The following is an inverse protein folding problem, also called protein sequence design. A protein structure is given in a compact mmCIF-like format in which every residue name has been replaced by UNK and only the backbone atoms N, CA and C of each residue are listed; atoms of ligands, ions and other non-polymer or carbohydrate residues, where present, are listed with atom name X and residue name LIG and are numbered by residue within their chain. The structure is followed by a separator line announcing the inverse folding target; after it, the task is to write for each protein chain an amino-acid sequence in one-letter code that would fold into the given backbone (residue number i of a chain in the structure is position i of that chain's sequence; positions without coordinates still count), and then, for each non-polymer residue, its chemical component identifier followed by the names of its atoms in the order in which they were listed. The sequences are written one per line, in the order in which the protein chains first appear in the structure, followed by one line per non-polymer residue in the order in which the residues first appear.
data_IF_823327453871
#
_entry.id   IF_823327453871
#
_cell.length_a   1.000
_cell.length_b   1.000
_cell.length_c   1.000
_cell.angle_alpha   90.00
_cell.angle_beta   90.00
_cell.angle_gamma   90.00
#
_symmetry.space_group_name_H-M   'P 1'
#
loop_
_entity.id
_entity.type
_entity.pdbx_description
1 polymer ?
#
# COMPACT_ATOMS: atom_id res chain seq x y z
N UNK A 1 -3.80 -0.21 12.46
CA UNK A 1 -4.11 0.06 11.15
C UNK A 1 -3.30 0.01 10.22
N UNK A 2 -1.64 -0.62 10.74
CA UNK A 2 -0.50 -0.76 9.86
C UNK A 2 -0.29 -1.60 9.59
N UNK A 3 -0.60 -3.13 10.69
CA UNK A 3 -0.33 -4.54 10.38
C UNK A 3 -1.21 -5.01 9.12
N UNK A 4 -2.22 -4.81 8.84
CA UNK A 4 -3.26 -5.60 7.47
C UNK A 4 -2.72 -4.87 6.29
N UNK A 5 -2.15 -3.57 6.47
CA UNK A 5 -1.04 -3.08 5.39
C UNK A 5 0.04 -3.43 5.14
N UNK A 6 0.82 -3.78 6.09
CA UNK A 6 1.59 -4.81 6.13
C UNK A 6 1.80 -6.17 5.42
N UNK A 7 0.96 -6.28 5.76
CA UNK A 7 0.82 -7.78 5.48
C UNK A 7 -0.10 -7.96 3.79
N UNK A 8 -1.04 -6.98 3.05
CA UNK A 8 -0.97 -6.74 2.19
C UNK A 8 0.15 -6.36 1.09
N UNK A 9 1.06 -5.54 1.85
CA UNK A 9 2.36 -5.24 0.82
C UNK A 9 3.11 -6.70 1.25
N UNK A 10 3.21 -7.32 2.21
CA UNK A 10 4.25 -8.69 2.19
C UNK A 10 3.56 -9.54 1.50
N UNK A 11 1.90 -9.53 1.40
CA UNK A 11 1.19 -10.73 0.45
C UNK A 11 2.08 -10.02 -0.92
N UNK A 12 1.96 -8.95 -1.42
CA UNK A 12 2.19 -8.41 -2.44
C UNK A 12 3.91 -8.40 -3.04
N UNK A 13 4.51 -8.48 -1.83
CA UNK A 13 6.59 -8.68 -2.19
C UNK A 13 6.26 -10.10 -2.31
N UNK A 14 5.91 -11.11 -1.19
CA UNK A 14 6.33 -12.88 -1.39
C UNK A 14 5.21 -12.74 -3.00
N UNK A 15 4.65 -12.24 -3.34
CA UNK A 15 4.10 -12.61 -4.94
C UNK A 15 4.82 -12.11 -5.79
N UNK A 16 5.68 -10.86 -6.05
CA UNK A 16 6.85 -10.38 -6.42
C UNK A 16 8.03 -10.93 -6.12
N UNK A 17 8.05 -12.18 -4.93
CA UNK A 17 9.53 -12.71 -4.47
C UNK A 17 9.94 -13.96 -5.25
N UNK A 18 8.10 -14.60 -5.16
CA UNK A 18 7.58 -15.99 -6.16
C UNK A 18 7.93 -15.62 -7.49
N UNK A 19 7.45 -14.41 -8.14
CA UNK A 19 7.30 -14.31 -9.93
C UNK A 19 8.84 -14.22 -10.15
N UNK A 20 9.79 -13.01 -9.35
CA UNK A 20 11.46 -12.97 -9.56
C UNK A 20 11.43 -14.89 -9.47
N UNK A 21 11.29 -15.34 -8.65
CA UNK A 21 11.96 -16.63 -8.47
C UNK A 21 11.81 -17.90 -9.60
N UNK A 22 10.67 -17.40 -10.39
CA UNK A 22 9.92 -18.15 -11.81
C UNK A 22 10.52 -17.39 -12.96
N UNK A 23 11.00 -16.41 -12.70
CA UNK A 23 11.55 -15.53 -14.30
C UNK A 23 13.14 -15.79 -14.34
N UNK A 24 13.68 -16.40 -12.96
CA UNK A 24 15.03 -16.52 -13.21
C UNK A 24 15.27 -18.27 -12.89
N UNK A 25 14.87 -18.82 -14.63
CA UNK A 25 15.64 -20.03 -15.28
C UNK A 25 16.90 -20.17 -15.53
N UNK A 26 17.42 -18.63 -15.35
CA UNK A 26 19.22 -18.63 -15.53
C UNK A 26 19.68 -19.53 -14.63
N UNK A 27 20.60 -20.67 -14.99
CA UNK A 27 21.76 -21.19 -14.20
C UNK A 27 22.40 -20.04 -14.10
N UNK A 28 22.92 -19.17 -14.28
CA UNK A 28 23.68 -17.81 -14.06
C UNK A 28 23.37 -16.73 -13.17
N UNK A 29 22.28 -17.28 -12.21
CA UNK A 29 21.53 -16.37 -11.48
C UNK A 29 21.24 -16.81 -10.55
N UNK A 30 20.89 -18.07 -10.43
CA UNK A 30 21.26 -19.52 -9.59
C UNK A 30 22.44 -19.80 -9.13
N UNK A 31 23.91 -19.57 -9.70
CA UNK A 31 25.02 -19.66 -9.49
C UNK A 31 25.26 -18.24 -8.27
N UNK A 32 25.24 -17.61 -8.76
CA UNK A 32 25.51 -16.04 -7.93
C UNK A 32 24.93 -16.06 -6.77
N UNK A 33 23.59 -16.28 -6.47
CA UNK A 33 23.24 -16.42 -5.27
C UNK A 33 23.43 -17.84 -4.10
N UNK A 34 24.15 -18.66 -4.61
CA UNK A 34 25.04 -19.75 -4.36
C UNK A 34 26.17 -19.21 -4.14
N UNK A 35 26.76 -18.64 -4.40
CA UNK A 35 28.26 -18.17 -4.27
C UNK A 35 28.07 -16.62 -2.99
N UNK A 36 27.26 -16.08 -2.60
CA UNK A 36 26.98 -15.53 -1.88
C UNK A 36 26.75 -16.08 -0.50
N UNK A 37 26.52 -17.58 -0.27
CA UNK A 37 26.16 -18.31 1.08
C UNK A 37 27.94 -18.54 1.47
N UNK A 38 28.91 -18.79 0.44
CA UNK A 38 30.54 -19.47 0.96
C UNK A 38 30.87 -18.67 1.33
N UNK A 39 30.71 -16.85 1.26
CA UNK A 39 31.59 -16.06 1.73
C UNK A 39 31.49 -15.77 3.05
N UNK A 40 30.40 -16.60 3.71
CA UNK A 40 30.70 -16.61 5.28
C UNK A 40 32.13 -17.38 5.83
N UNK A 41 32.67 -16.06 5.84
CA UNK A 41 34.14 -16.13 6.25
C UNK A 41 34.22 -16.75 7.73
N UNK A 42 35.13 -18.02 7.79
CA UNK A 42 35.51 -18.27 8.83
C UNK A 42 36.17 -17.63 9.33
N UNK A 43 36.05 -17.23 11.10
CA UNK A 43 36.60 -16.40 11.71
C UNK A 43 37.25 -17.46 12.45
N UNK A 44 39.10 -17.89 12.19
CA UNK A 44 39.36 -18.37 13.01
C UNK A 44 39.70 -17.56 14.48
N UNK A 45 38.96 -17.88 15.15
CA UNK A 45 39.44 -17.30 16.79
C UNK A 45 40.70 -17.71 17.13
N UNK A 46 41.81 -17.01 17.27
CA UNK A 46 43.19 -16.95 17.83
C UNK A 46 42.85 -16.66 18.95
N UNK A 47 42.66 -17.19 20.30
CA UNK A 47 42.34 -16.59 21.64
C UNK A 47 43.50 -16.07 22.02
N UNK A 48 43.85 -14.28 21.87
CA UNK A 48 44.39 -14.18 23.01
C UNK A 48 44.00 -13.53 24.16
N UNK A 49 44.82 -13.66 25.18
CA UNK A 49 44.90 -13.21 26.53
C UNK A 49 44.43 -11.78 26.15
N UNK A 50 43.73 -11.45 27.37
CA UNK A 50 42.80 -10.11 27.65
C UNK A 50 41.52 -9.80 26.88
N UNK A 51 40.75 -9.85 27.98
CA UNK A 51 39.36 -9.87 27.32
C UNK A 51 38.86 -8.44 27.29
N UNK A 52 38.65 -7.77 26.23
CA UNK A 52 37.92 -6.14 26.06
C UNK A 52 37.85 -6.48 24.80
N UNK A 53 35.86 -6.62 24.34
CA UNK A 53 35.71 -6.32 23.52
C UNK A 53 35.50 -4.79 23.10
N UNK A 54 36.02 -4.34 21.88
CA UNK A 54 36.29 -3.30 21.29
C UNK A 54 34.70 -2.92 19.85
N UNK A 55 34.08 -2.06 20.16
CA UNK A 55 32.71 -1.95 18.96
C UNK A 55 33.73 -0.94 18.26
N UNK A 56 33.34 -1.69 16.59
CA UNK A 56 33.77 -0.85 15.79
C UNK A 56 33.09 0.78 15.40
N UNK A 57 33.56 2.16 15.32
CA UNK A 57 32.66 3.13 15.43
C UNK A 57 33.12 3.51 13.84
N UNK A 58 32.06 3.77 13.04
CA UNK A 58 31.56 3.90 11.50
C UNK A 58 31.94 5.57 11.83
N UNK A 59 32.72 5.87 11.08
CA UNK A 59 32.99 7.35 10.24
C UNK A 59 32.57 8.42 9.47
N UNK A 60 31.20 8.61 10.30
CA UNK A 60 30.61 9.56 8.97
C UNK A 60 31.62 11.01 8.78
N UNK A 61 31.81 11.00 7.08
CA UNK A 61 32.46 12.36 6.78
C UNK A 61 31.58 13.55 6.87
N UNK A 62 31.81 14.79 7.55
CA UNK A 62 30.64 15.70 7.19
C UNK A 62 31.39 16.61 6.56
N UNK A 63 31.08 17.13 5.59
CA UNK A 63 31.69 18.62 4.64
C UNK A 63 30.70 19.99 5.54
N UNK A 64 31.14 20.26 6.00
CA UNK A 64 31.17 21.52 6.53
C UNK A 64 31.43 22.75 5.67
N UNK A 65 30.71 23.40 5.29
CA UNK A 65 31.41 25.02 4.86
C UNK A 65 30.47 25.73 5.64
N UNK A 66 30.93 26.55 6.57
CA UNK A 66 30.55 27.59 7.41
C UNK A 66 29.96 28.92 6.49
N UNK A 67 28.90 30.10 6.21
CA UNK A 67 29.33 31.06 6.43
C UNK A 67 27.94 32.10 6.70
N UNK A 68 27.93 33.12 7.64
CA UNK A 68 27.32 33.42 8.36
C UNK A 68 26.11 34.42 7.75
N UNK A 69 25.08 34.33 8.11
CA UNK A 69 23.78 35.29 8.20
C UNK A 69 24.02 36.53 8.28
N UNK A 70 23.73 37.75 7.39
CA UNK A 70 23.79 38.99 7.70
C UNK A 70 22.10 39.68 8.06
N UNK A 71 22.08 40.31 9.47
CA UNK A 71 21.01 40.67 10.32
C UNK A 71 20.54 41.76 8.70
N UNK A 72 19.43 41.27 9.50
CA UNK A 72 17.79 43.07 9.21
C UNK A 72 17.94 44.18 9.21
N UNK A 73 17.67 45.21 8.39
CA UNK A 73 17.96 46.44 8.27
C UNK A 73 16.44 46.89 7.86
N UNK A 74 15.40 48.04 8.10
CA UNK A 74 14.17 48.43 8.03
C UNK A 74 14.44 49.66 7.79
N UNK A 75 13.46 49.51 6.51
CA UNK A 75 13.50 51.03 6.09
C UNK A 75 12.85 51.44 4.30
N UNK A 76 11.58 51.36 4.25
CA UNK A 76 10.74 52.32 3.16
C UNK A 76 10.93 52.22 2.18
N UNK A 77 10.42 52.19 1.32
CA UNK A 77 9.47 52.64 -0.15
C UNK A 77 8.43 51.97 -1.11
N UNK A 78 7.56 52.47 -1.26
CA UNK A 78 6.15 52.41 -2.51
C UNK A 78 6.26 51.45 -3.43
N UNK A 79 5.07 50.85 -4.00
CA UNK A 79 4.22 50.41 -4.39
C UNK A 79 4.57 49.55 -5.89
N UNK A 80 3.56 49.21 -6.56
CA UNK A 80 3.24 48.34 -8.22
C UNK A 80 3.54 46.99 -8.23
N UNK A 81 2.73 46.12 -7.97
CA UNK A 81 2.71 45.00 -8.12
C UNK A 81 3.07 43.90 -9.37
N UNK A 82 4.03 42.95 -8.99
CA UNK A 82 4.06 41.71 -10.06
C UNK A 82 4.04 40.52 -9.30
N UNK A 83 2.85 39.62 -8.83
CA UNK A 83 2.84 38.22 -8.47
C UNK A 83 3.34 37.53 -8.83
N UNK A 84 4.64 37.24 -9.50
CA UNK A 84 5.04 36.16 -10.31
C UNK A 84 5.30 35.26 -9.06
N UNK A 85 4.31 34.31 -8.65
CA UNK A 85 4.60 33.16 -7.90
C UNK A 85 5.50 31.89 -8.59
N UNK A 86 6.63 31.53 -8.39
CA UNK A 86 7.65 30.79 -8.76
C UNK A 86 7.06 29.90 -7.59
N UNK A 87 5.85 29.06 -7.68
CA UNK A 87 5.97 28.51 -6.72
C UNK A 87 7.02 27.19 -6.77
N UNK A 88 7.68 27.24 -5.43
CA UNK A 88 8.59 26.12 -5.34
C UNK A 88 7.56 24.13 -4.85
N UNK A 89 8.59 23.71 -6.43
CA UNK A 89 8.17 22.33 -6.34
C UNK A 89 8.35 21.09 -5.34
N UNK A 90 8.86 21.23 -3.43
CA UNK A 90 8.78 20.64 -2.89
C UNK A 90 7.32 20.26 -2.15
N UNK A 91 7.00 19.22 -2.23
CA UNK A 91 5.57 18.62 -1.47
C UNK A 91 4.09 18.29 -1.83
N UNK A 92 4.39 18.13 -3.15
CA UNK A 92 2.62 17.75 -3.74
C UNK A 92 1.61 16.93 -2.46
N UNK A 93 0.91 17.24 -2.35
CA UNK A 93 0.47 16.50 -1.81
C UNK A 93 0.19 15.04 -2.46
N UNK A 94 -0.29 13.81 -1.78
CA UNK A 94 -0.18 12.63 -1.74
C UNK A 94 -1.93 12.42 -2.77
N UNK A 95 -1.94 12.68 -4.35
CA UNK A 95 -3.21 12.89 -4.92
C UNK A 95 -4.02 11.59 -4.25
N UNK A 96 -5.24 12.18 -4.10
CA UNK A 96 -6.35 11.08 -3.96
C UNK A 96 -6.57 10.42 -5.16
N UNK A 97 -6.54 8.75 -5.27
CA UNK A 97 -6.65 7.75 -6.62
C UNK A 97 -7.71 7.15 -6.78
N UNK A 98 -8.83 7.64 -5.36
CA UNK A 98 -10.19 7.05 -6.00
C UNK A 98 -10.82 8.12 -6.70
N UNK A 99 -11.65 7.18 -7.35
CA UNK A 99 -12.79 8.27 -8.06
C UNK A 99 -14.27 8.03 -7.17
N UNK A 100 -14.16 6.67 -6.60
CA UNK A 100 -14.85 6.84 -5.88
C UNK A 100 -14.95 7.33 -4.57
N UNK A 101 -15.95 8.17 -4.15
CA UNK A 101 -16.57 8.36 -2.73
C UNK A 101 -15.88 7.82 -1.49
N UNK A 102 -14.99 8.27 -0.56
CA UNK A 102 -14.93 7.67 0.57
C UNK A 102 -16.55 7.36 1.72
N UNK A 103 -16.78 6.72 2.36
CA UNK A 103 -18.48 6.19 3.28
C UNK A 103 -19.12 5.98 1.46
N UNK A 104 -18.96 5.59 1.01
CA UNK A 104 -20.48 4.93 0.02
C UNK A 104 -21.15 4.12 0.79
N UNK A 105 -22.14 4.46 0.22
CA UNK A 105 -23.38 3.21 0.90
C UNK A 105 -24.22 2.02 0.11
N UNK A 106 -23.95 1.19 0.18
CA UNK A 106 -24.72 0.08 -0.86
C UNK A 106 -26.16 -0.58 -0.20
N UNK A 107 -27.13 -0.70 -0.91
CA UNK A 107 -28.16 -1.74 -0.58
C UNK A 107 -28.08 -3.06 -1.66
N UNK A 108 -28.33 -3.94 -0.49
CA UNK A 108 -28.82 -5.37 -1.41
C UNK A 108 -29.70 -5.78 -0.58
N UNK A 109 -30.25 -6.70 -1.26
CA UNK A 109 -31.90 -7.66 -0.65
C UNK A 109 -30.86 -8.97 -0.19
N UNK A 110 -30.97 -9.84 0.96
CA UNK A 110 -30.81 -11.09 1.54
C UNK A 110 -30.89 -11.96 0.49
N UNK A 111 -30.12 -12.73 0.40
CA UNK A 111 -30.17 -13.34 -1.17
C UNK A 111 -29.86 -13.22 -2.14
N UNK A 112 -29.65 -11.58 -2.64
CA UNK A 112 -29.29 -11.17 -3.95
C UNK A 112 -27.51 -10.80 -3.90
N UNK A 113 -27.52 -10.17 -4.85
CA UNK A 113 -26.21 -9.86 -5.61
C UNK A 113 -25.70 -8.74 -4.63
N UNK A 114 -24.78 -8.20 -4.08
CA UNK A 114 -24.43 -6.83 -4.00
C UNK A 114 -23.10 -6.50 -4.57
N UNK A 115 -22.98 -5.22 -5.05
CA UNK A 115 -21.80 -5.03 -5.77
C UNK A 115 -21.24 -3.27 -4.92
N UNK A 116 -19.76 -3.50 -4.87
CA UNK A 116 -19.24 -2.55 -3.89
C UNK A 116 -18.56 -2.12 -4.64
N UNK A 117 -18.74 -0.66 -5.34
CA UNK A 117 -17.89 -0.13 -6.25
C UNK A 117 -16.61 0.24 -5.50
N UNK A 118 -15.41 0.16 -6.55
CA UNK A 118 -14.43 0.71 -5.98
C UNK A 118 -13.77 0.97 -7.66
N UNK A 119 -13.88 2.45 -8.18
CA UNK A 119 -13.16 2.82 -9.13
C UNK A 119 -11.79 3.75 -8.63
N UNK A 120 -10.83 3.36 -9.39
CA UNK A 120 -9.01 3.91 -9.14
C UNK A 120 -9.03 4.90 -10.15
N UNK A 121 -8.08 5.65 -10.46
CA UNK A 121 -7.28 6.13 -11.54
C UNK A 121 -7.01 5.65 -12.53
N UNK A 122 -7.16 5.32 -13.55
CA UNK A 122 -6.86 3.96 -14.45
C UNK A 122 -5.00 4.39 -14.80
N UNK A 123 -4.41 5.32 -14.53
CA UNK A 123 -2.99 5.23 -14.49
C UNK A 123 -2.40 4.94 -12.79
N UNK A 124 -3.24 4.49 -12.57
CA UNK A 124 -2.52 4.22 -11.10
C UNK A 124 -1.77 2.41 -11.02
N UNK A 125 -0.87 2.44 -10.49
CA UNK A 125 0.04 0.81 -11.11
C UNK A 125 0.00 0.29 -9.66
N UNK A 126 -1.01 0.72 -8.48
CA UNK A 126 -1.36 0.35 -7.46
C UNK A 126 -1.95 -1.06 -7.58
N UNK A 127 -1.79 -2.03 -7.01
CA UNK A 127 -2.56 -3.37 -6.73
C UNK A 127 -3.64 -2.84 -5.39
N UNK A 128 -5.03 -3.35 -5.92
CA UNK A 128 -6.53 -2.91 -5.14
C UNK A 128 -6.71 -4.19 -4.22
N UNK A 129 -7.08 -4.25 -3.25
CA UNK A 129 -7.45 -5.06 -1.91
C UNK A 129 -8.81 -4.74 -1.42
N UNK A 130 -9.44 -6.12 -1.27
CA UNK A 130 -10.55 -6.03 -0.59
C UNK A 130 -10.78 -6.38 0.71
N UNK A 131 -11.05 -5.85 1.92
CA UNK A 131 -10.67 -6.32 2.90
C UNK A 131 -12.34 -5.72 4.11
N UNK A 132 -12.84 -6.74 4.49
CA UNK A 132 -14.01 -6.65 5.71
C UNK A 132 -13.57 -6.18 7.23
N UNK A 133 -14.07 -5.20 7.45
CA UNK A 133 -13.87 -4.59 8.14
C UNK A 133 -14.02 -5.49 9.68
N UNK A 134 -15.34 -6.01 9.53
CA UNK A 134 -15.85 -6.44 10.82
C UNK A 134 -14.86 -7.21 11.76
N UNK A 135 -14.06 -8.11 10.78
CA UNK A 135 -12.93 -9.38 11.23
C UNK A 135 -11.52 -8.80 10.54
N UNK A 136 -11.28 -7.56 9.66
CA UNK A 136 -10.47 -7.44 8.98
C UNK A 136 -9.76 -8.32 8.15
N UNK A 137 -10.66 -9.48 7.71
CA UNK A 137 -10.27 -10.73 6.68
C UNK A 137 -10.35 -9.91 5.42
N UNK A 138 -9.14 -10.60 4.90
CA UNK A 138 -8.27 -10.16 3.08
C UNK A 138 -9.43 -10.60 2.38
N UNK A 139 -10.13 -10.36 1.47
CA UNK A 139 -11.59 -10.69 1.04
C UNK A 139 -10.65 -10.87 -0.20
N UNK A 140 -9.74 -10.22 -1.17
CA UNK A 140 -9.16 -10.22 -2.65
C UNK A 140 -7.79 -9.23 -2.69
N UNK A 141 -7.49 -9.77 -3.25
CA UNK A 141 -5.82 -9.08 -3.56
C UNK A 141 -5.70 -9.20 -5.11
N UNK A 142 -5.73 -8.26 -5.76
CA UNK A 142 -5.70 -7.94 -7.32
C UNK A 142 -7.18 -8.70 -7.99
N UNK A 143 -6.73 -9.61 -8.61
CA UNK A 143 -7.85 -10.47 -9.06
C UNK A 143 -7.82 -11.80 -8.75
N UNK A 144 -7.08 -12.16 -7.63
CA UNK A 144 -6.83 -13.22 -6.83
C UNK A 144 -8.43 -13.06 -5.29
N UNK A 145 -9.07 -14.32 -5.42
CA UNK A 145 -9.80 -14.03 -4.00
C UNK A 145 -8.97 -14.89 -3.19
N UNK A 146 -8.82 -14.44 -2.15
CA UNK A 146 -8.11 -14.76 -0.38
C UNK A 146 -9.12 -15.16 0.14
N UNK A 147 -10.53 -15.17 0.10
CA UNK A 147 -11.43 -15.49 1.16
C UNK A 147 -11.69 -17.47 1.00
N UNK A 148 -12.05 -17.73 1.89
CA UNK A 148 -12.52 -19.32 1.27
C UNK A 148 -14.01 -19.10 0.88
N UNK A 149 -14.82 -18.34 0.89
CA UNK A 149 -15.93 -17.86 0.80
C UNK A 149 -16.40 -17.57 -0.47
N UNK A 150 -16.47 -18.52 -0.93
CA UNK A 150 -16.75 -18.46 -2.94
C UNK A 150 -17.75 -17.38 -3.49
N UNK A 151 -18.38 -16.41 -2.49
CA UNK A 151 -19.61 -15.53 -3.07
C UNK A 151 -18.82 -14.25 -3.55
N UNK A 152 -17.22 -14.19 -2.71
CA UNK A 152 -17.17 -12.87 -3.03
C UNK A 152 -16.10 -13.35 -4.05
N UNK A 153 -16.13 -12.30 -5.22
CA UNK A 153 -15.49 -11.97 -6.15
C UNK A 153 -14.76 -10.50 -6.66
N UNK A 154 -13.98 -10.31 -7.18
CA UNK A 154 -13.74 -9.37 -8.15
C UNK A 154 -13.81 -9.16 -9.14
N UNK A 155 -14.52 -8.12 -9.51
CA UNK A 155 -14.92 -8.01 -11.10
C UNK A 155 -14.56 -6.49 -11.60
N UNK A 156 -13.40 -6.69 -12.35
CA UNK A 156 -12.13 -5.54 -12.97
C UNK A 156 -12.34 -5.55 -14.51
N UNK A 157 -12.49 -3.94 -14.81
CA UNK A 157 -12.28 -3.36 -15.84
C UNK A 157 -11.63 -2.49 -15.75
N UNK A 158 -10.35 -2.71 -16.75
CA UNK A 158 -9.23 -2.41 -16.67
C UNK A 158 -8.89 -0.96 -17.32
N UNK A 159 -9.79 -0.81 -18.59
CA UNK A 159 -10.03 0.69 -19.27
C UNK A 159 -11.11 1.56 -17.78
N UNK A 160 -11.72 1.39 -17.23
CA UNK A 160 -12.30 2.33 -16.75
C UNK A 160 -11.59 2.34 -15.12
N UNK A 161 -10.62 1.47 -14.60
CA UNK A 161 -10.40 1.43 -13.57
C UNK A 161 -11.40 1.09 -12.44
N UNK A 162 -12.32 0.63 -12.51
CA UNK A 162 -13.00 -0.25 -11.67
C UNK A 162 -12.54 -1.48 -11.14
N UNK A 163 -12.92 -1.65 -10.31
CA UNK A 163 -11.99 -2.58 -9.04
C UNK A 163 -13.67 -3.33 -7.75
N UNK A 164 -14.42 -3.42 -8.62
CA UNK A 164 -15.59 -3.63 -7.89
C UNK A 164 -15.82 -4.97 -7.16
N UNK A 165 -16.05 -5.32 -6.03
CA UNK A 165 -16.06 -6.59 -5.45
C UNK A 165 -17.53 -6.97 -5.26
N UNK A 166 -17.90 -7.73 -5.68
CA UNK A 166 -19.49 -8.56 -6.01
C UNK A 166 -19.25 -10.04 -4.66
N UNK A 167 -20.28 -9.55 -4.19
CA UNK A 167 -20.81 -10.55 -3.00
C UNK A 167 -22.30 -11.31 -3.29
N UNK A 168 -22.31 -12.41 -4.22
CA UNK A 168 -23.43 -13.30 -4.39
C UNK A 168 -24.13 -13.53 -3.18
N UNK A 169 -25.47 -14.07 -3.08
CA UNK A 169 -26.45 -14.48 -2.45
C UNK A 169 -26.62 -14.22 -0.88
N UNK A 170 -26.32 -12.69 -1.10
CA UNK A 170 -25.50 -11.93 0.14
C UNK A 170 -26.86 -12.24 1.71
N UNK A 171 -26.10 -12.37 2.84
CA UNK A 171 -26.74 -12.71 4.50
C UNK A 171 -26.67 -11.61 4.84
N UNK A 172 -27.39 -11.57 5.92
CA UNK A 172 -27.49 -10.84 7.17
C UNK A 172 -26.63 -10.37 7.33
N UNK A 173 -24.90 -11.38 7.87
CA UNK A 173 -24.01 -11.10 8.53
C UNK A 173 -23.15 -10.60 7.74
N UNK A 174 -23.31 -10.29 6.62
CA UNK A 174 -22.59 -9.84 5.77
C UNK A 174 -22.70 -7.85 5.26
N UNK A 175 -23.38 -7.48 6.32
CA UNK A 175 -23.61 -6.51 6.44
C UNK A 175 -22.43 -5.97 7.49
N UNK A 176 -21.94 -4.05 6.73
CA UNK A 176 -21.11 -3.80 7.87
C UNK A 176 -20.08 -3.07 6.66
N UNK A 177 -18.71 -2.88 7.15
CA UNK A 177 -17.95 -1.82 6.15
C UNK A 177 -17.29 -3.02 5.49
N UNK A 178 -16.27 -2.49 4.20
CA UNK A 178 -15.45 -3.01 3.64
C UNK A 178 -14.52 -1.71 3.41
N UNK A 179 -13.37 -2.02 2.99
CA UNK A 179 -12.35 -0.86 2.95
C UNK A 179 -11.74 -1.43 1.56
N UNK A 180 -12.00 -0.88 0.37
CA UNK A 180 -11.15 -0.77 -0.64
C UNK A 180 -9.50 0.04 -0.37
N UNK A 181 -8.45 -1.15 -0.25
CA UNK A 181 -7.10 -0.42 -0.50
C UNK A 181 -6.37 -0.10 -1.15
N UNK A 182 -5.26 0.71 -1.72
CA UNK A 182 -4.52 1.01 -2.63
C UNK A 182 -2.99 0.76 -2.28
N UNK A 183 -2.27 -0.31 -2.46
CA UNK A 183 -1.02 -0.24 -2.54
C UNK A 183 0.00 0.19 -2.75
N UNK A 184 -0.18 1.96 -2.46
CA UNK A 184 0.70 2.87 -2.34
C UNK A 184 0.95 3.32 -1.17
N UNK A 185 2.48 4.14 -1.04
CA UNK A 185 3.22 4.52 0.25
C UNK A 185 2.46 6.06 0.12
N UNK A 186 2.00 6.07 1.43
CA UNK A 186 1.57 5.98 2.30
C UNK A 186 -0.04 5.36 1.84
N UNK A 187 -0.57 4.05 2.40
CA UNK A 187 -1.52 3.34 1.78
C UNK A 187 -3.05 4.55 1.91
N UNK A 188 -3.67 4.34 0.43
CA UNK A 188 -5.04 4.99 0.39
C UNK A 188 -6.02 3.82 0.50
N UNK A 189 -7.28 4.57 1.30
CA UNK A 189 -8.27 3.80 1.46
C UNK A 189 -9.77 4.34 1.12
N UNK A 190 -11.00 3.43 0.77
CA UNK A 190 -12.12 4.38 0.74
C UNK A 190 -12.69 3.20 1.74
N UNK A 191 -13.66 3.38 2.40
CA UNK A 191 -14.71 2.61 3.09
C UNK A 191 -16.15 2.65 2.26
N UNK A 192 -16.72 1.34 2.18
CA UNK A 192 -17.82 1.09 1.44
C UNK A 192 -19.36 0.68 2.82
N UNK A 193 -19.99 0.72 2.87
CA UNK A 193 -20.76 0.50 4.18
C UNK A 193 -22.00 -0.35 3.00
N UNK A 194 -21.96 -1.74 3.46
CA UNK A 194 -22.81 -2.48 2.90
C UNK A 194 -24.43 -2.55 4.05
N UNK A 195 -25.51 -2.15 3.65
CA UNK A 195 -26.65 -2.76 4.09
C UNK A 195 -27.61 -3.69 3.60
N UNK A 196 -28.08 -4.48 4.47
CA UNK A 196 -28.75 -5.84 3.72
C UNK A 196 -30.56 -5.14 4.51
N UNK A 197 -31.44 -5.67 3.26
CA UNK A 197 -32.77 -5.56 3.57
C UNK A 197 -33.49 -6.57 3.55
N UNK A 198 -34.26 -7.16 4.40
CA UNK A 198 -35.21 -8.19 4.23
C UNK A 198 -36.29 -7.93 3.82
N UNK A 199 -36.69 -9.14 2.63
CA UNK A 199 -37.81 -8.91 1.98
C UNK A 199 -39.41 -9.31 2.85
N UNK A 200 -40.27 -8.75 3.22
CA UNK A 200 -41.01 -8.86 4.57
C UNK A 200 -41.82 -9.99 3.85
N UNK A 201 -42.28 -10.13 2.36
CA UNK A 201 -43.46 -10.93 1.70
C UNK A 201 -42.60 -12.31 1.60
N UNK A 202 -41.06 -12.41 1.71
CA UNK A 202 -40.55 -13.95 1.36
C UNK A 202 -41.15 -14.86 2.46
N UNK A 203 -41.72 -15.98 2.48
CA UNK A 203 -42.13 -16.69 3.81
C UNK A 203 -41.19 -17.65 4.19
#
# INVERSE_FOLDING_TARGET
MTELAMEVQRIHLEGVFNMMRWTSNSASVVRALKNQEEDGRVIDVHRGKDGQVTRPAVKLAVLNLESNPPQEDAGQLRDVGKKTSFQNHFGSPLQNQFNTKNNTRVIAQKGGLAILPCVVKINSPATVSWIRRKDFQLLTLGLSTHSSDKRFLVEHTRHMGHWSLRIKAVREEDRGFYECQLSIYPTQSIFIELKIVVDRNTP
#
